data_IF_050715759222
#
_entry.id   IF_050715759222
#
_cell.length_a   1.000
_cell.length_b   1.000
_cell.length_c   1.000
_cell.angle_alpha   90.00
_cell.angle_beta   90.00
_cell.angle_gamma   90.00
#
_symmetry.space_group_name_H-M   'P 1'
#
loop_
_entity.id
_entity.type
_entity.pdbx_description
1 polymer ?
#
# COMPACT_ATOMS: atom_id res chain seq x y z
N UNK A 1 -3.88 -23.08 -5.51
CA UNK A 1 -2.27 -23.46 -6.04
C UNK A 1 -1.44 -22.39 -6.15
N UNK A 2 -1.13 -21.12 -7.05
CA UNK A 2 -0.04 -20.01 -6.08
C UNK A 2 -0.32 -19.30 -5.27
N UNK A 3 -2.22 -19.15 -4.83
CA UNK A 3 -2.30 -18.24 -3.79
C UNK A 3 -2.42 -18.91 -2.75
N UNK A 4 -2.48 -19.88 -2.67
CA UNK A 4 -2.61 -20.97 -0.99
C UNK A 4 -0.84 -20.97 -0.62
N UNK A 5 0.00 -20.67 -1.68
CA UNK A 5 1.49 -20.79 -0.77
C UNK A 5 1.85 -19.52 -0.18
N UNK A 6 1.53 -18.28 -0.80
CA UNK A 6 1.49 -17.23 -0.49
C UNK A 6 0.41 -16.89 1.03
N UNK A 7 2.13 -16.67 2.45
CA UNK A 7 1.14 -16.31 3.49
C UNK A 7 0.18 -15.11 3.46
N UNK A 8 -0.97 -15.29 4.47
CA UNK A 8 -1.63 -13.93 4.64
C UNK A 8 -0.56 -12.97 5.10
N UNK A 9 0.34 -13.75 6.49
CA UNK A 9 0.40 -12.32 6.92
C UNK A 9 1.64 -11.63 5.81
N UNK A 10 2.44 -12.04 5.44
CA UNK A 10 3.13 -11.88 4.01
C UNK A 10 2.29 -10.58 2.85
N UNK A 11 1.07 -11.05 2.84
CA UNK A 11 0.21 -10.30 2.47
C UNK A 11 -0.26 -9.00 2.82
N UNK A 12 -0.44 -8.79 3.91
CA UNK A 12 -1.13 -8.10 4.72
C UNK A 12 0.38 -7.36 5.12
N UNK A 13 1.51 -7.46 4.76
CA UNK A 13 2.37 -6.84 5.49
C UNK A 13 2.95 -5.76 4.58
N UNK A 14 2.65 -6.30 3.32
CA UNK A 14 2.96 -6.00 1.65
C UNK A 14 2.01 -4.88 0.98
N UNK A 15 0.56 -5.07 1.23
CA UNK A 15 -0.33 -4.45 0.76
C UNK A 15 -0.86 -3.25 1.60
N UNK A 16 -1.04 -1.76 0.71
CA UNK A 16 -1.51 -1.05 1.37
C UNK A 16 -2.60 -0.95 1.64
N UNK A 17 -3.85 -2.03 1.84
CA UNK A 17 -5.13 -2.09 1.94
C UNK A 17 -5.56 -2.22 3.36
N UNK A 18 -6.65 -1.17 3.62
CA UNK A 18 -7.36 -1.11 4.95
C UNK A 18 -7.89 -0.02 5.56
N UNK A 19 -8.00 0.17 6.80
CA UNK A 19 -8.05 1.22 7.61
C UNK A 19 -7.21 2.63 7.53
N UNK A 20 -6.93 3.55 7.19
CA UNK A 20 -6.36 4.65 6.60
C UNK A 20 -4.84 5.13 8.24
N UNK A 21 -5.71 4.66 9.36
CA UNK A 21 -4.38 4.28 10.67
C UNK A 21 -3.79 3.34 10.12
N UNK A 22 -4.32 2.36 9.68
CA UNK A 22 -3.27 1.02 9.15
C UNK A 22 -2.15 1.31 8.20
N UNK A 23 -2.78 2.15 6.88
CA UNK A 23 -1.78 2.80 6.35
C UNK A 23 -0.39 3.56 6.33
N UNK A 24 -1.22 4.61 7.55
CA UNK A 24 -0.48 5.51 7.89
C UNK A 24 1.58 4.78 8.55
N UNK A 25 0.43 3.60 9.46
CA UNK A 25 1.75 2.62 10.48
C UNK A 25 2.27 2.07 9.45
N UNK A 26 1.65 1.56 8.20
CA UNK A 26 2.83 0.68 7.09
C UNK A 26 3.73 1.76 6.35
N UNK A 27 3.39 2.84 5.96
CA UNK A 27 4.06 3.68 5.62
C UNK A 27 5.27 4.31 6.21
N UNK A 28 4.98 4.71 7.48
CA UNK A 28 5.92 4.91 8.82
C UNK A 28 7.76 4.07 8.68
N UNK A 29 6.58 2.58 8.85
CA UNK A 29 7.84 1.50 9.04
C UNK A 29 8.32 1.23 7.72
N UNK A 30 7.87 1.61 6.29
CA UNK A 30 8.60 1.82 5.33
C UNK A 30 9.76 2.98 5.12
N UNK A 31 9.45 4.07 5.20
CA UNK A 31 9.94 5.16 5.76
C UNK A 31 10.85 4.98 6.62
N UNK A 32 10.73 4.46 7.79
CA UNK A 32 11.80 3.71 8.82
C UNK A 32 12.97 3.22 8.45
N UNK A 33 12.13 2.15 7.52
CA UNK A 33 13.36 1.25 6.63
C UNK A 33 14.08 1.52 5.69
N UNK A 34 14.13 3.51 5.46
CA UNK A 34 14.84 3.90 4.35
C UNK A 34 14.46 3.85 3.31
N UNK A 35 12.88 3.28 2.98
CA UNK A 35 12.76 3.32 1.54
C UNK A 35 12.20 4.93 0.85
N UNK A 36 12.94 5.06 -0.29
CA UNK A 36 12.63 6.36 -1.02
C UNK A 36 11.97 6.85 -2.21
N UNK A 37 11.60 5.47 -2.33
CA UNK A 37 10.41 5.10 -3.79
C UNK A 37 9.36 3.61 -2.82
N UNK A 38 8.24 3.96 -3.87
CA UNK A 38 7.51 3.00 -3.30
C UNK A 38 6.49 3.05 -4.98
N UNK A 39 6.87 1.92 -5.58
CA UNK A 39 5.87 1.32 -6.77
C UNK A 39 4.36 0.94 -6.03
N UNK A 40 3.45 1.47 -6.57
CA UNK A 40 2.07 1.12 -5.97
C UNK A 40 1.16 0.99 -6.88
N UNK A 41 0.12 -0.38 -6.79
CA UNK A 41 -0.64 -0.69 -8.23
C UNK A 41 -2.03 -0.83 -7.32
N UNK A 42 -2.87 0.13 -7.59
CA UNK A 42 -4.33 0.50 -7.06
C UNK A 42 -5.14 -0.38 -7.90
N UNK A 43 -5.94 -1.36 -7.72
CA UNK A 43 -6.92 -2.43 -8.13
C UNK A 43 -8.02 -1.79 -8.56
N UNK A 44 -7.73 -0.36 -9.51
CA UNK A 44 -8.33 0.00 -10.66
C UNK A 44 -8.45 -0.21 -11.81
N UNK A 45 -9.07 -0.03 -12.78
CA UNK A 45 -9.33 -0.55 -14.09
C UNK A 45 -9.72 1.47 -14.57
N UNK A 46 -10.02 2.26 -14.14
CA UNK A 46 -10.26 3.41 -14.11
C UNK A 46 -8.72 4.30 -14.30
N UNK A 47 -8.40 5.14 -14.78
CA UNK A 47 -7.20 6.02 -15.08
C UNK A 47 -7.57 6.67 -13.59
N UNK A 48 -8.20 7.41 -13.66
CA UNK A 48 -8.84 8.67 -12.98
C UNK A 48 -8.61 8.52 -11.55
N UNK A 49 -9.20 7.22 -11.33
CA UNK A 49 -9.94 6.32 -10.00
C UNK A 49 -8.11 5.88 -9.40
N UNK A 50 -7.31 5.50 -9.96
CA UNK A 50 -6.27 5.41 -10.11
C UNK A 50 -4.98 6.33 -9.61
N UNK A 51 -5.22 7.71 -10.47
CA UNK A 51 -4.87 8.93 -9.83
C UNK A 51 -5.35 9.34 -8.36
N UNK A 52 -6.18 9.46 -7.99
CA UNK A 52 -7.07 9.52 -7.15
C UNK A 52 -6.56 8.56 -5.90
N UNK A 53 -5.97 7.37 -6.11
CA UNK A 53 -5.98 6.43 -4.85
C UNK A 53 -4.49 6.85 -4.68
N UNK A 54 -3.25 7.66 -5.69
CA UNK A 54 -2.24 7.89 -5.38
C UNK A 54 -2.43 9.26 -4.69
N UNK A 55 -3.01 10.14 -5.45
CA UNK A 55 -3.09 11.27 -4.14
C UNK A 55 -3.83 11.45 -2.95
N UNK A 56 -4.94 10.22 -2.61
CA UNK A 56 -4.88 10.08 -1.27
C UNK A 56 -3.89 9.40 -0.35
N UNK A 57 -3.15 8.40 -0.77
CA UNK A 57 -2.01 8.09 -0.60
C UNK A 57 -0.84 9.01 -0.14
N UNK A 58 -0.62 9.79 -0.75
CA UNK A 58 0.48 11.16 -0.79
C UNK A 58 -0.31 11.86 0.82
N UNK A 59 -1.57 11.45 1.35
CA UNK A 59 -2.47 12.42 1.96
C UNK A 59 -1.88 12.21 3.36
N UNK A 60 -1.15 10.47 3.24
CA UNK A 60 -1.36 9.54 4.32
C UNK A 60 0.34 9.44 4.46
N UNK A 61 1.28 9.93 3.86
CA UNK A 61 2.84 10.19 4.14
C UNK A 61 3.01 10.81 5.17
N UNK A 62 4.29 10.64 6.15
CA UNK A 62 4.86 11.25 7.31
C UNK A 62 5.61 12.95 6.86
#
# INVERSE_FOLDING_TARGET
EAIDAVPDELVRQVSLVGPAGFVKERLAAFAEAGVTTMLVHPPSGDRRETAKFVEHLQDLLP
#
